data_IF_607767831497
#
_entry.id   IF_607767831497
#
_cell.length_a   1.000
_cell.length_b   1.000
_cell.length_c   1.000
_cell.angle_alpha   90.00
_cell.angle_beta   90.00
_cell.angle_gamma   90.00
#
_symmetry.space_group_name_H-M   'P 1'
#
loop_
_entity.id
_entity.type
_entity.pdbx_description
1 polymer ?
#
# COMPACT_ATOMS: atom_id res chain seq x y z
N UNK A 1 -20.46 73.08 -39.45
CA UNK A 1 -19.14 73.57 -39.05
C UNK A 1 -18.47 71.59 -38.37
N UNK A 2 -18.96 70.94 -38.73
CA UNK A 2 -18.79 69.42 -37.58
C UNK A 2 -18.72 68.68 -38.72
N UNK A 3 -18.40 68.66 -39.98
CA UNK A 3 -18.07 67.64 -41.39
C UNK A 3 -16.50 67.89 -41.20
N UNK A 4 -15.87 69.41 -41.16
CA UNK A 4 -14.53 69.30 -41.62
C UNK A 4 -13.70 68.96 -40.71
N UNK A 5 -13.94 68.67 -38.94
CA UNK A 5 -13.50 68.10 -37.72
C UNK A 5 -13.22 66.80 -37.58
N UNK A 6 -14.15 66.11 -38.18
CA UNK A 6 -14.29 64.33 -38.36
C UNK A 6 -13.27 64.42 -39.16
N UNK A 7 -13.68 64.88 -40.52
CA UNK A 7 -12.53 64.47 -41.24
C UNK A 7 -10.80 64.23 -41.22
N UNK A 8 -10.60 65.85 -40.40
CA UNK A 8 -9.38 66.32 -39.78
C UNK A 8 -9.24 65.12 -38.79
N UNK A 9 -10.08 64.42 -37.90
CA UNK A 9 -9.61 64.00 -36.76
C UNK A 9 -9.70 62.28 -37.24
N UNK A 10 -9.95 61.84 -38.29
CA UNK A 10 -10.10 60.44 -38.73
C UNK A 10 -8.80 60.82 -39.82
N UNK A 11 -7.73 61.47 -40.30
CA UNK A 11 -6.77 61.40 -40.72
C UNK A 11 -5.87 61.65 -40.04
N UNK A 12 -5.72 62.06 -38.71
CA UNK A 12 -4.81 62.31 -38.12
C UNK A 12 -4.78 61.28 -36.97
N UNK A 13 -5.86 60.50 -36.81
CA UNK A 13 -5.60 58.96 -36.22
C UNK A 13 -5.26 57.99 -37.25
N UNK A 14 -5.39 57.80 -38.03
CA UNK A 14 -4.55 56.76 -38.93
C UNK A 14 -3.38 56.72 -39.28
N UNK A 15 -2.62 58.11 -39.11
CA UNK A 15 -1.42 58.67 -39.23
C UNK A 15 -0.82 58.25 -38.07
N UNK A 16 -1.29 58.61 -36.76
CA UNK A 16 -0.97 57.84 -35.57
C UNK A 16 -0.86 56.70 -35.49
N UNK A 17 -1.74 55.74 -36.17
CA UNK A 17 -1.72 54.32 -36.00
C UNK A 17 -0.68 53.73 -36.58
N UNK A 18 0.01 53.97 -37.28
CA UNK A 18 1.21 53.82 -38.67
C UNK A 18 2.20 53.59 -38.00
N UNK A 19 2.26 54.49 -36.80
CA UNK A 19 4.01 54.88 -36.55
C UNK A 19 4.51 53.53 -35.21
N UNK A 20 3.04 53.18 -34.72
CA UNK A 20 3.07 52.52 -33.25
C UNK A 20 3.10 50.75 -33.79
N UNK A 21 3.12 50.85 -35.26
CA UNK A 21 3.22 49.36 -35.94
C UNK A 21 4.25 48.76 -36.22
N UNK A 22 5.36 49.66 -36.16
CA UNK A 22 7.07 49.67 -36.22
C UNK A 22 8.04 49.15 -35.14
N UNK A 23 7.92 48.24 -34.20
CA UNK A 23 8.36 47.76 -33.54
C UNK A 23 7.97 45.96 -33.38
N UNK A 24 8.18 45.49 -34.13
CA UNK A 24 8.15 44.14 -34.37
C UNK A 24 8.12 43.15 -35.56
N UNK A 25 8.96 43.71 -36.46
CA UNK A 25 9.66 42.68 -37.47
C UNK A 25 10.81 42.00 -36.69
N UNK A 26 9.95 41.16 -36.88
CA UNK A 26 11.14 39.90 -36.19
C UNK A 26 12.00 39.02 -37.69
N UNK A 27 12.37 39.91 -38.70
CA UNK A 27 12.64 39.60 -40.00
C UNK A 27 14.47 39.82 -39.85
N UNK A 28 14.51 40.44 -38.22
CA UNK A 28 15.68 40.85 -38.04
C UNK A 28 16.80 39.52 -37.66
N UNK A 29 16.40 38.40 -37.67
CA UNK A 29 16.29 37.49 -36.78
C UNK A 29 17.71 36.47 -37.73
N UNK A 30 18.12 36.87 -39.31
CA UNK A 30 19.00 35.87 -40.04
C UNK A 30 20.16 36.82 -40.69
N UNK A 31 20.44 37.81 -39.68
CA UNK A 31 21.21 38.84 -40.96
C UNK A 31 23.01 38.22 -40.43
N UNK A 32 23.27 37.58 -39.74
CA UNK A 32 24.42 36.41 -39.27
C UNK A 32 24.03 35.46 -40.10
N UNK A 33 23.00 34.91 -40.47
CA UNK A 33 23.38 33.48 -41.26
C UNK A 33 23.56 33.86 -42.30
N UNK A 34 23.39 34.74 -43.34
CA UNK A 34 23.00 35.18 -45.04
C UNK A 34 23.98 35.88 -44.94
N UNK A 35 25.42 35.65 -44.18
CA UNK A 35 26.80 36.81 -44.65
C UNK A 35 27.82 35.48 -44.29
N UNK A 36 27.58 34.14 -43.74
CA UNK A 36 28.49 33.21 -43.43
C UNK A 36 28.57 32.10 -45.28
N UNK A 37 29.79 32.00 -45.29
CA UNK A 37 29.45 31.14 -46.65
C UNK A 37 29.37 29.99 -46.43
N UNK A 38 28.80 29.55 -47.40
CA UNK A 38 27.98 28.28 -47.21
C UNK A 38 29.03 26.96 -46.83
N UNK A 39 29.92 27.06 -47.01
CA UNK A 39 30.56 25.92 -45.89
C UNK A 39 31.15 26.45 -44.13
N UNK A 40 30.63 27.39 -43.73
CA UNK A 40 30.74 27.55 -42.39
C UNK A 40 29.11 27.82 -41.65
N UNK A 41 28.32 27.20 -42.54
CA UNK A 41 26.72 27.27 -41.97
C UNK A 41 26.64 25.96 -41.26
N UNK A 42 26.25 25.82 -39.71
CA UNK A 42 25.98 24.86 -38.76
C UNK A 42 24.81 24.07 -39.31
N UNK A 43 25.26 22.87 -40.25
CA UNK A 43 23.60 22.11 -40.77
C UNK A 43 23.18 20.97 -39.59
N UNK A 44 22.61 20.91 -38.46
CA UNK A 44 21.80 20.40 -38.06
C UNK A 44 21.45 19.25 -38.65
N UNK A 45 21.97 17.86 -38.41
CA UNK A 45 21.18 16.43 -39.01
C UNK A 45 21.03 15.91 -38.29
N UNK A 46 19.42 16.11 -37.80
CA UNK A 46 18.75 14.72 -36.99
C UNK A 46 18.50 13.27 -37.64
N UNK A 47 19.08 12.34 -37.32
CA UNK A 47 19.18 10.89 -37.64
C UNK A 47 17.56 10.78 -36.62
N UNK A 48 16.48 10.62 -37.24
CA UNK A 48 15.14 9.60 -36.68
C UNK A 48 15.29 7.92 -36.79
N UNK A 49 15.92 7.63 -35.85
CA UNK A 49 15.55 6.35 -35.79
C UNK A 49 14.00 5.72 -35.15
N UNK A 50 12.98 5.29 -35.99
CA UNK A 50 12.03 4.82 -35.65
C UNK A 50 11.97 3.86 -34.69
N UNK A 51 11.68 3.66 -33.46
CA UNK A 51 11.64 2.36 -32.76
C UNK A 51 10.89 1.79 -32.17
N UNK A 52 9.87 0.90 -32.82
CA UNK A 52 8.88 -0.15 -32.32
C UNK A 52 9.11 -0.77 -31.31
N UNK A 53 8.21 -0.81 -30.18
CA UNK A 53 8.30 -1.26 -28.66
C UNK A 53 7.16 -1.79 -29.45
N UNK A 54 6.99 -2.88 -28.43
CA UNK A 54 5.88 -3.87 -28.12
C UNK A 54 5.60 -5.25 -26.95
N UNK A 55 4.49 -4.89 -26.04
CA UNK A 55 4.90 -5.71 -25.19
C UNK A 55 4.05 -7.42 -25.39
N UNK A 56 4.82 -7.48 -24.73
CA UNK A 56 4.39 -9.86 -24.94
C UNK A 56 4.34 -9.89 -23.57
N UNK A 57 3.24 -10.46 -23.25
CA UNK A 57 2.76 -11.42 -22.08
C UNK A 57 3.91 -12.29 -21.63
N UNK A 58 4.47 -12.42 -20.31
CA UNK A 58 4.95 -13.11 -19.94
C UNK A 58 4.55 -14.28 -19.27
N UNK A 59 5.36 -15.20 -19.36
CA UNK A 59 4.36 -16.69 -18.82
C UNK A 59 4.85 -16.62 -17.32
N UNK A 60 4.10 -17.53 -16.97
CA UNK A 60 4.45 -18.22 -15.17
C UNK A 60 5.63 -17.99 -14.61
N UNK A 61 5.88 -17.53 -13.85
CA UNK A 61 7.34 -17.68 -13.58
C UNK A 61 7.43 -17.68 -11.68
N UNK A 62 8.42 -18.29 -11.83
CA UNK A 62 8.76 -18.74 -10.19
C UNK A 62 8.68 -17.70 -9.13
N UNK A 63 8.01 -16.66 -8.06
CA UNK A 63 7.83 -16.33 -7.16
C UNK A 63 9.08 -16.21 -6.40
N UNK A 64 9.87 -15.64 -6.75
CA UNK A 64 11.28 -15.22 -5.66
C UNK A 64 11.23 -14.33 -4.69
N UNK A 65 10.42 -13.99 -5.07
CA UNK A 65 10.54 -12.00 -3.92
C UNK A 65 10.16 -12.45 -2.99
N UNK A 66 10.84 -12.02 -1.43
CA UNK A 66 10.56 -12.10 0.02
C UNK A 66 9.42 -9.91 0.04
N UNK A 67 9.50 -9.55 -1.49
CA UNK A 67 8.56 -7.97 -0.97
C UNK A 67 7.17 -8.05 -0.90
N UNK A 68 6.56 -7.82 -0.19
CA UNK A 68 5.37 -8.22 -0.06
C UNK A 68 4.27 -6.75 -0.88
N UNK A 69 3.83 -6.79 -1.75
CA UNK A 69 2.66 -5.91 -2.21
C UNK A 69 1.65 -5.41 -2.32
N UNK A 70 0.95 -4.86 -2.26
CA UNK A 70 -0.77 -4.73 -2.14
C UNK A 70 -0.99 -3.23 -2.40
N UNK A 71 -1.86 -3.60 -3.54
CA UNK A 71 -2.38 -2.21 -3.86
C UNK A 71 -2.67 -2.44 -5.54
N UNK A 72 -3.04 -1.73 -6.62
CA UNK A 72 -3.10 -1.48 -7.71
C UNK A 72 -2.64 -0.04 -8.26
N UNK A 73 -2.15 -0.13 -9.26
CA UNK A 73 -1.39 1.12 -9.83
C UNK A 73 -1.46 1.02 -11.66
N UNK A 74 -1.56 2.05 -12.27
CA UNK A 74 -1.62 1.99 -13.27
C UNK A 74 -0.82 3.15 -13.92
N UNK A 75 0.02 2.04 -15.12
CA UNK A 75 1.36 3.08 -15.71
C UNK A 75 0.83 4.51 -16.33
N UNK A 76 1.07 5.39 -16.32
CA UNK A 76 0.30 6.81 -17.28
C UNK A 76 0.95 6.64 -18.70
N UNK A 77 2.26 5.89 -18.42
CA UNK A 77 3.07 6.34 -20.21
C UNK A 77 2.21 4.73 -20.95
N UNK A 78 2.00 3.58 -20.25
CA UNK A 78 1.69 2.40 -20.89
C UNK A 78 0.02 1.77 -20.69
N UNK A 79 -0.82 2.57 -20.15
CA UNK A 79 -1.60 2.25 -19.29
C UNK A 79 -2.08 0.85 -18.90
N UNK A 80 -0.84 0.19 -18.24
CA UNK A 80 -0.75 -1.21 -17.93
C UNK A 80 -1.32 -0.73 -16.55
N UNK A 81 -2.06 -1.78 -16.00
CA UNK A 81 -2.64 -1.87 -14.51
C UNK A 81 -1.65 -3.14 -14.16
N UNK A 82 -0.82 -2.94 -12.89
CA UNK A 82 -0.04 -3.48 -12.16
C UNK A 82 -1.36 -3.73 -11.06
N UNK A 83 -1.61 -4.62 -10.17
CA UNK A 83 -2.26 -5.20 -9.03
C UNK A 83 -1.28 -6.30 -8.50
N UNK A 84 -1.52 -5.94 -7.03
CA UNK A 84 -0.37 -7.15 -6.14
C UNK A 84 -1.66 -7.47 -5.11
N UNK A 85 -1.16 -8.97 -4.55
CA UNK A 85 -1.68 -9.08 -3.45
C UNK A 85 -0.95 -10.51 -2.89
N UNK A 86 -0.93 -10.81 -1.35
CA UNK A 86 0.25 -11.72 -0.66
C UNK A 86 -0.19 -12.38 0.12
N UNK A 87 0.56 -13.58 0.29
CA UNK A 87 -0.24 -13.96 1.62
C UNK A 87 0.93 -14.38 2.63
N UNK A 88 1.00 -14.13 3.97
CA UNK A 88 1.70 -14.38 4.63
C UNK A 88 1.57 -15.18 5.81
N UNK A 89 2.63 -15.90 6.55
CA UNK A 89 2.77 -17.00 7.85
C UNK A 89 3.18 -15.72 8.91
N UNK A 90 2.66 -16.12 10.07
CA UNK A 90 2.95 -15.15 11.33
C UNK A 90 4.21 -16.53 12.06
N UNK A 91 5.15 -15.71 12.52
CA UNK A 91 6.72 -15.93 13.11
C UNK A 91 6.20 -15.92 14.53
N UNK A 92 6.30 -17.20 15.57
CA UNK A 92 6.06 -17.63 16.55
C UNK A 92 7.72 -17.53 17.60
N UNK A 93 8.37 -16.86 18.54
CA UNK A 93 9.01 -17.44 18.98
C UNK A 93 9.33 -18.65 19.83
N UNK A 94 10.27 -19.10 20.19
CA UNK A 94 10.12 -20.18 21.19
C UNK A 94 9.81 -20.04 22.44
N UNK A 95 10.07 -18.76 22.80
CA UNK A 95 9.56 -18.21 24.21
C UNK A 95 8.70 -17.83 24.69
N UNK A 96 8.10 -17.48 23.77
CA UNK A 96 6.24 -17.24 23.76
C UNK A 96 5.59 -17.55 24.75
N UNK A 97 4.90 -17.04 25.62
CA UNK A 97 4.57 -17.24 26.95
C UNK A 97 3.40 -16.34 27.10
N UNK A 98 2.23 -16.74 27.43
CA UNK A 98 0.98 -16.37 27.83
C UNK A 98 0.75 -16.41 29.41
N UNK A 99 0.28 -15.35 29.83
CA UNK A 99 0.43 -15.63 31.38
C UNK A 99 -0.48 -16.70 32.12
N UNK A 100 -0.31 -17.25 33.30
CA UNK A 100 -1.12 -17.99 33.69
C UNK A 100 -2.67 -17.76 33.21
N UNK A 101 -3.26 -18.75 33.38
CA UNK A 101 -5.04 -19.31 33.01
C UNK A 101 -5.83 -18.22 34.38
N UNK A 102 -5.60 -18.69 35.59
CA UNK A 102 -5.86 -17.48 37.14
C UNK A 102 -5.69 -16.38 36.82
N UNK A 103 -5.20 -15.93 36.32
CA UNK A 103 -4.70 -14.50 36.03
C UNK A 103 -5.46 -14.00 34.95
N UNK A 104 -5.80 -14.56 33.71
CA UNK A 104 -6.26 -14.10 32.84
C UNK A 104 -8.11 -13.53 33.25
N UNK A 105 -8.27 -12.53 32.38
CA UNK A 105 -10.03 -12.18 32.43
C UNK A 105 -10.68 -13.46 31.91
N UNK A 106 -11.83 -13.53 32.52
CA UNK A 106 -12.64 -14.95 32.00
C UNK A 106 -13.62 -14.18 31.56
N UNK A 107 -14.18 -14.40 30.24
CA UNK A 107 -16.08 -14.78 30.32
C UNK A 107 -16.58 -14.99 30.91
N UNK A 108 -18.18 -15.49 30.51
CA UNK A 108 -19.09 -15.89 31.66
C UNK A 108 -19.16 -16.96 31.30
N UNK A 109 -18.26 -17.79 30.57
CA UNK A 109 -18.38 -19.57 30.48
C UNK A 109 -16.73 -19.94 31.07
N UNK A 110 -16.16 -19.01 32.06
CA UNK A 110 -14.64 -19.32 32.80
C UNK A 110 -13.75 -19.14 32.09
N UNK A 111 -13.60 -19.49 30.71
CA UNK A 111 -12.51 -19.35 29.47
C UNK A 111 -12.21 -17.68 29.28
N UNK A 112 -10.59 -17.71 29.29
CA UNK A 112 -10.31 -16.69 28.77
C UNK A 112 -10.91 -15.87 27.32
N UNK A 113 -10.84 -14.79 27.21
CA UNK A 113 -11.63 -13.82 26.17
C UNK A 113 -10.94 -12.77 25.71
N UNK A 114 -10.56 -12.56 24.42
CA UNK A 114 -9.72 -11.18 23.92
C UNK A 114 -10.49 -10.20 23.88
N UNK A 115 -9.80 -8.95 24.11
CA UNK A 115 -10.69 -8.16 24.37
C UNK A 115 -11.01 -7.07 22.83
N UNK A 116 -9.75 -7.79 21.58
CA UNK A 116 -9.59 -7.01 20.20
C UNK A 116 -8.78 -7.59 19.81
N UNK A 117 -8.58 -8.26 18.42
CA UNK A 117 -7.43 -8.25 17.68
C UNK A 117 -7.49 -7.75 16.43
N UNK A 118 -6.22 -7.82 16.25
CA UNK A 118 -5.73 -6.71 15.01
C UNK A 118 -4.46 -7.81 13.69
N UNK A 119 -4.74 -7.27 12.78
CA UNK A 119 -3.97 -7.70 11.35
C UNK A 119 -2.87 -6.22 11.54
N UNK A 120 -2.08 -6.36 11.70
CA UNK A 120 -1.23 -4.75 11.36
C UNK A 120 -0.45 -4.84 10.09
N UNK A 121 -0.47 -4.01 9.09
CA UNK A 121 0.50 -4.26 7.65
C UNK A 121 1.78 -2.80 8.42
N UNK A 122 2.63 -3.24 8.10
CA UNK A 122 3.49 -2.40 8.32
C UNK A 122 4.15 -1.55 7.18
N UNK A 123 4.50 -0.34 6.92
CA UNK A 123 5.33 0.07 5.17
C UNK A 123 5.67 1.22 5.80
N UNK A 124 7.12 1.45 4.76
CA UNK A 124 8.02 2.45 4.73
C UNK A 124 7.25 3.11 3.36
N UNK A 125 7.83 1.85 2.17
CA UNK A 125 7.77 2.61 0.58
C UNK A 125 6.59 1.97 0.07
N UNK A 126 6.47 2.80 -0.69
CA UNK A 126 4.89 2.81 -1.49
C UNK A 126 5.39 3.87 -2.76
N UNK A 127 4.19 3.24 -3.82
CA UNK A 127 3.88 3.75 -4.98
C UNK A 127 2.70 4.35 -5.59
N UNK A 128 2.76 5.22 -6.17
CA UNK A 128 1.70 6.13 -6.15
C UNK A 128 1.12 7.59 -5.58
N UNK A 129 -0.30 7.76 -5.33
CA UNK A 129 -0.80 8.27 -4.64
C UNK A 129 -1.05 8.43 -3.16
N UNK A 130 -0.28 8.68 -2.14
CA UNK A 130 -0.48 8.49 -1.08
C UNK A 130 -1.83 8.34 -0.61
N UNK A 131 -2.66 9.06 -1.15
CA UNK A 131 -4.11 9.41 -0.74
C UNK A 131 -5.16 8.24 -1.25
N UNK A 132 -5.04 8.07 -2.12
CA UNK A 132 -5.48 7.31 -3.05
C UNK A 132 -6.29 6.05 -2.21
N UNK A 133 -7.96 6.16 -2.14
CA UNK A 133 -8.45 5.10 -1.40
C UNK A 133 -8.42 3.83 -1.79
N UNK A 134 -7.64 2.77 -1.45
CA UNK A 134 -7.63 1.82 -1.52
C UNK A 134 -8.73 0.68 -0.44
N UNK A 135 -8.61 -0.32 -0.97
CA UNK A 135 -9.52 -1.19 -0.39
C UNK A 135 -8.99 -2.86 0.02
N UNK A 136 -8.97 -3.28 1.10
CA UNK A 136 -7.68 -5.18 1.35
C UNK A 136 -9.03 -5.63 2.05
N UNK A 137 -8.94 -6.85 1.54
CA UNK A 137 -9.86 -7.80 2.22
C UNK A 137 -8.80 -9.17 2.39
N UNK A 138 -8.73 -9.25 3.72
CA UNK A 138 -7.74 -10.37 4.46
C UNK A 138 -8.84 -11.62 4.33
N UNK A 139 -8.06 -12.57 4.42
CA UNK A 139 -9.29 -13.80 4.05
C UNK A 139 -8.08 -15.11 5.01
N UNK A 140 -8.55 -15.58 6.39
CA UNK A 140 -7.70 -16.67 6.67
C UNK A 140 -7.20 -17.61 5.60
N UNK A 141 -6.23 -18.50 6.08
CA UNK A 141 -5.72 -19.67 5.05
C UNK A 141 -5.98 -20.99 5.73
N UNK A 142 -6.17 -21.94 5.41
CA UNK A 142 -6.36 -23.24 6.24
C UNK A 142 -5.02 -23.75 6.44
N UNK A 143 -5.07 -24.05 7.55
CA UNK A 143 -3.91 -24.76 8.71
C UNK A 143 -3.34 -26.29 8.01
N UNK A 144 -4.10 -27.20 7.22
CA UNK A 144 -4.12 -28.23 6.42
C UNK A 144 -3.53 -27.74 5.31
N UNK A 145 -3.67 -26.66 4.22
CA UNK A 145 -3.42 -25.85 2.89
C UNK A 145 -1.83 -24.65 3.59
N UNK A 146 -1.77 -24.74 4.25
CA UNK A 146 -0.57 -23.71 4.90
C UNK A 146 0.24 -23.44 3.37
N UNK A 147 1.22 -22.50 3.40
CA UNK A 147 2.23 -22.50 2.50
C UNK A 147 3.08 -23.56 2.85
N UNK A 148 3.81 -24.66 1.99
CA UNK A 148 4.63 -24.98 2.18
C UNK A 148 5.70 -24.61 1.52
N UNK A 149 7.16 -24.98 2.39
CA UNK A 149 8.39 -24.66 2.22
C UNK A 149 9.37 -25.26 0.92
N UNK A 150 8.64 -26.42 0.60
CA UNK A 150 9.17 -27.53 -0.27
C UNK A 150 8.67 -27.20 -1.85
N UNK A 151 7.47 -26.73 -1.72
CA UNK A 151 6.44 -25.79 -3.41
C UNK A 151 6.84 -24.64 -3.73
N UNK A 152 7.26 -24.34 -5.17
CA UNK A 152 7.42 -23.63 -5.72
C UNK A 152 6.02 -22.77 -5.89
N UNK A 153 5.79 -21.32 -5.97
CA UNK A 153 4.85 -20.51 -5.77
C UNK A 153 5.27 -19.98 -7.43
N UNK A 154 4.22 -20.00 -8.13
CA UNK A 154 4.40 -19.24 -9.34
C UNK A 154 3.46 -17.91 -8.98
N UNK A 155 4.16 -16.81 -9.92
CA UNK A 155 2.78 -14.82 -10.25
C UNK A 155 1.60 -15.50 -10.85
N UNK A 156 1.10 -16.74 -10.70
CA UNK A 156 -0.60 -16.92 -11.16
C UNK A 156 -1.18 -18.30 -10.29
N UNK A 157 -0.38 -18.58 -9.21
CA UNK A 157 -0.90 -19.30 -8.38
C UNK A 157 -2.30 -19.00 -7.28
N UNK A 158 -3.25 -20.37 -7.81
CA UNK A 158 -4.49 -20.48 -7.37
C UNK A 158 -4.40 -20.36 -5.65
N UNK A 159 -4.47 -18.72 -4.74
CA UNK A 159 -4.54 -18.89 -3.63
C UNK A 159 -5.27 -19.30 -3.29
N UNK A 160 -7.07 -19.21 -3.83
CA UNK A 160 -8.11 -19.87 -3.06
C UNK A 160 -8.01 -20.92 -2.81
N UNK A 161 -7.24 -22.32 -3.22
CA UNK A 161 -7.49 -23.09 -2.97
C UNK A 161 -7.07 -23.20 -1.34
N UNK A 162 -6.18 -22.78 -1.15
CA UNK A 162 -5.22 -22.31 0.35
C UNK A 162 -6.28 -21.64 1.71
N UNK A 163 -7.40 -21.00 1.12
CA UNK A 163 -8.68 -20.31 1.75
C UNK A 163 -9.64 -21.42 2.76
N UNK A 164 -9.80 -20.93 4.03
CA UNK A 164 -10.97 -21.39 4.72
C UNK A 164 -11.83 -20.96 4.23
N UNK A 165 -12.74 -21.96 3.74
CA UNK A 165 -14.10 -21.64 3.32
C UNK A 165 -14.74 -20.70 4.28
N UNK A 166 -15.92 -19.63 3.55
CA UNK A 166 -16.15 -18.62 4.06
C UNK A 166 -17.08 -18.23 5.12
N UNK A 167 -17.86 -19.38 5.52
CA UNK A 167 -18.19 -20.29 6.55
C UNK A 167 -17.33 -20.32 8.31
N UNK A 168 -16.44 -20.45 7.92
CA UNK A 168 -15.39 -20.66 8.78
C UNK A 168 -14.48 -19.79 9.07
N UNK A 169 -13.87 -18.96 8.17
CA UNK A 169 -13.19 -18.34 7.94
C UNK A 169 -13.17 -16.65 8.44
N UNK A 170 -12.03 -16.38 9.28
CA UNK A 170 -11.92 -15.07 9.92
C UNK A 170 -11.80 -14.26 8.32
N UNK A 171 -12.70 -13.30 7.79
CA UNK A 171 -12.54 -12.08 6.59
C UNK A 171 -12.91 -11.41 7.04
N UNK A 172 -12.48 -9.97 6.61
CA UNK A 172 -12.76 -8.66 6.67
C UNK A 172 -12.21 -7.88 5.62
N UNK A 173 -12.96 -7.12 5.43
CA UNK A 173 -12.55 -5.76 4.45
C UNK A 173 -12.45 -4.94 4.95
N UNK A 174 -11.80 -3.59 4.35
CA UNK A 174 -11.31 -2.92 5.05
C UNK A 174 -10.82 -1.91 3.77
N UNK A 175 -11.13 -0.68 4.01
CA UNK A 175 -11.01 0.65 3.07
C UNK A 175 -9.51 0.98 3.87
N UNK A 176 -8.98 1.28 2.95
CA UNK A 176 -7.35 2.40 3.44
C UNK A 176 -6.64 3.39 2.56
N UNK A 177 -6.05 4.28 3.05
CA UNK A 177 -5.06 5.18 2.11
C UNK A 177 -3.68 4.70 2.73
N UNK A 178 -2.96 4.84 1.94
CA UNK A 178 -1.16 4.96 2.70
C UNK A 178 -0.78 5.78 3.64
N UNK A 179 -1.20 6.90 3.29
CA UNK A 179 -1.00 8.19 4.62
C UNK A 179 -2.73 8.11 4.88
N UNK A 180 -2.90 7.67 6.25
CA UNK A 180 -3.83 8.24 6.75
C UNK A 180 -4.39 9.48 7.92
N UNK A 181 -4.87 9.93 7.12
CA UNK A 181 -5.02 11.60 7.99
C UNK A 181 -5.53 11.79 8.65
N UNK A 182 -6.37 10.92 9.46
CA UNK A 182 -7.45 10.89 10.48
C UNK A 182 -6.30 10.69 11.91
N UNK A 183 -5.18 10.28 11.26
CA UNK A 183 -4.39 9.91 12.76
C UNK A 183 -3.19 10.93 12.95
N UNK A 184 -2.97 11.66 14.04
CA UNK A 184 -1.75 12.76 14.64
C UNK A 184 -0.56 12.68 13.58
N UNK A 185 -0.70 13.84 12.67
CA UNK A 185 0.58 14.14 11.90
C UNK A 185 1.89 13.60 12.36
N UNK A 186 2.50 13.79 13.48
CA UNK A 186 3.57 13.12 14.18
C UNK A 186 3.81 11.46 14.03
N UNK A 187 3.05 10.68 14.06
CA UNK A 187 2.80 9.44 14.10
C UNK A 187 2.86 9.06 12.53
N UNK A 188 2.33 9.97 11.23
CA UNK A 188 2.22 9.56 10.02
C UNK A 188 3.70 10.19 9.20
N UNK A 189 3.56 11.25 9.85
CA UNK A 189 4.69 11.61 8.92
C UNK A 189 6.29 12.02 9.75
N UNK A 190 6.35 11.08 10.60
CA UNK A 190 7.62 10.93 11.41
C UNK A 190 8.62 9.65 10.89
N UNK A 191 9.60 10.30 10.37
CA UNK A 191 10.37 9.40 9.58
C UNK A 191 11.18 7.98 10.45
N UNK A 192 10.59 8.46 11.60
CA UNK A 192 11.45 7.36 12.55
C UNK A 192 10.45 5.75 13.01
N UNK A 193 8.97 5.74 12.48
CA UNK A 193 8.07 4.95 12.67
C UNK A 193 7.32 4.54 11.22
N UNK A 194 7.64 3.17 11.27
CA UNK A 194 6.67 2.27 10.16
C UNK A 194 5.34 3.20 10.02
N UNK A 195 4.83 3.26 9.16
CA UNK A 195 3.17 3.56 8.83
C UNK A 195 2.60 2.74 9.04
N UNK A 196 1.37 2.09 10.21
CA UNK A 196 0.88 1.22 10.13
C UNK A 196 -0.50 1.04 9.48
N UNK A 197 -1.02 0.01 8.61
CA UNK A 197 -2.77 -0.05 8.37
C UNK A 197 -3.14 -1.11 9.24
N UNK A 198 -3.56 -0.83 9.94
CA UNK A 198 -4.82 -1.87 10.86
C UNK A 198 -5.96 -2.62 10.55
N UNK A 199 -6.05 -3.71 10.48
CA UNK A 199 -7.18 -4.42 9.89
C UNK A 199 -7.77 -5.15 10.98
N UNK A 200 -8.68 -4.56 12.00
CA UNK A 200 -9.52 -4.90 13.00
C UNK A 200 -10.44 -6.38 12.46
N UNK A 201 -9.86 -7.01 13.03
CA UNK A 201 -10.08 -8.66 13.67
C UNK A 201 -11.38 -8.93 14.13
N UNK A 202 -12.55 -10.29 14.10
CA UNK A 202 -13.12 -10.40 15.35
C UNK A 202 -12.47 -11.00 16.24
N UNK A 203 -13.40 -10.78 17.51
CA UNK A 203 -13.38 -10.86 18.47
C UNK A 203 -13.17 -11.89 19.13
N UNK A 204 -14.16 -12.85 18.23
CA UNK A 204 -13.95 -14.13 18.21
C UNK A 204 -12.58 -14.85 17.66
N UNK A 205 -12.86 -14.09 17.09
CA UNK A 205 -11.08 -15.07 16.49
C UNK A 205 -9.85 -14.87 16.97
N UNK A 206 -9.47 -13.44 17.65
CA UNK A 206 -8.88 -13.88 18.50
C UNK A 206 -9.32 -14.08 20.01
N UNK A 207 -10.01 -14.57 20.64
CA UNK A 207 -10.70 -15.32 21.84
C UNK A 207 -10.35 -16.92 21.44
N UNK A 208 -10.47 -17.22 20.07
CA UNK A 208 -10.03 -18.86 19.71
C UNK A 208 -8.87 -19.12 19.74
N UNK A 209 -8.06 -18.17 19.31
CA UNK A 209 -6.57 -18.11 19.57
C UNK A 209 -5.89 -18.02 20.99
N UNK A 210 -6.38 -17.38 21.74
CA UNK A 210 -5.88 -17.47 23.07
C UNK A 210 -6.71 -18.77 24.35
N UNK A 211 -7.43 -19.10 23.64
CA UNK A 211 -7.97 -20.54 24.09
C UNK A 211 -7.50 -21.90 23.66
N UNK A 212 -6.90 -21.89 22.42
CA UNK A 212 -6.21 -22.33 21.89
C UNK A 212 -4.57 -22.59 22.37
N UNK A 213 -4.29 -21.61 22.69
CA UNK A 213 -2.71 -21.70 23.59
C UNK A 213 -3.28 -22.51 25.10
N UNK A 214 -4.21 -22.05 26.02
CA UNK A 214 -4.57 -22.76 27.08
C UNK A 214 -4.87 -24.33 26.79
N UNK A 215 -5.41 -24.47 25.84
CA UNK A 215 -5.80 -26.21 25.69
C UNK A 215 -4.45 -27.02 24.75
N UNK A 216 -4.06 -26.38 23.97
CA UNK A 216 -2.67 -26.97 23.35
C UNK A 216 -1.60 -26.44 23.08
N UNK A 217 -0.75 -25.59 24.22
CA UNK A 217 0.51 -25.00 24.16
C UNK A 217 1.50 -25.22 23.31
N UNK A 218 1.54 -27.07 22.78
CA UNK A 218 2.93 -26.99 22.17
C UNK A 218 2.45 -26.82 20.87
N UNK A 219 1.24 -26.53 20.30
CA UNK A 219 0.73 -25.43 19.02
C UNK A 219 1.75 -24.60 18.75
N UNK A 220 2.06 -23.63 20.02
CA UNK A 220 3.17 -21.97 20.25
C UNK A 220 4.41 -22.79 20.52
N UNK A 221 4.82 -24.08 20.25
CA UNK A 221 5.99 -23.90 20.25
C UNK A 221 7.18 -23.44 19.23
N UNK A 222 6.34 -23.50 17.84
CA UNK A 222 7.29 -22.39 16.62
C UNK A 222 6.57 -22.38 15.94
N UNK A 223 7.10 -21.61 15.18
CA UNK A 223 6.40 -20.74 13.33
C UNK A 223 5.94 -22.37 12.65
N UNK A 224 5.57 -23.37 12.98
CA UNK A 224 5.95 -24.15 12.25
C UNK A 224 4.27 -25.13 12.63
N UNK A 225 4.69 -25.16 13.64
CA UNK A 225 3.49 -25.84 14.90
C UNK A 225 2.43 -25.04 15.09
N UNK A 226 3.00 -23.47 14.85
CA UNK A 226 1.55 -22.59 14.97
C UNK A 226 0.92 -22.33 13.89
N UNK A 227 1.55 -23.05 12.27
CA UNK A 227 0.89 -22.48 10.80
C UNK A 227 0.39 -23.40 10.36
N UNK A 228 0.61 -24.50 11.40
CA UNK A 228 -0.29 -26.16 10.61
C UNK A 228 -1.42 -26.08 11.86
N UNK A 229 -1.37 -25.86 13.36
CA UNK A 229 -2.13 -26.25 14.41
C UNK A 229 -3.19 -25.30 14.28
N UNK A 230 -2.69 -23.49 14.48
CA UNK A 230 -3.34 -22.84 15.08
C UNK A 230 -4.19 -21.50 13.86
N UNK A 231 -3.00 -21.21 13.40
CA UNK A 231 -3.25 -20.47 12.08
C UNK A 231 -2.29 -20.45 11.02
N UNK A 232 -3.02 -20.64 9.45
CA UNK A 232 -2.66 -21.24 8.68
C UNK A 232 -1.78 -19.40 8.01
N UNK A 233 -2.06 -18.45 8.49
CA UNK A 233 -1.85 -16.97 8.27
C UNK A 233 -3.25 -16.70 7.55
N UNK A 234 -2.58 -15.27 6.71
CA UNK A 234 -3.85 -14.61 6.30
C UNK A 234 -3.33 -14.64 4.61
N UNK A 235 -4.34 -14.45 3.73
CA UNK A 235 -4.08 -13.80 1.85
C UNK A 235 -4.79 -12.11 2.41
N UNK A 236 -4.16 -11.48 1.50
CA UNK A 236 -4.17 -9.91 1.86
C UNK A 236 -4.42 -9.78 0.20
N UNK A 237 -5.90 -9.95 0.02
CA UNK A 237 -6.41 -9.28 -1.56
C UNK A 237 -6.52 -7.86 -1.70
N UNK A 238 -6.30 -7.13 -2.80
CA UNK A 238 -6.13 -6.33 -3.31
C UNK A 238 -7.58 -5.87 -3.73
N UNK A 239 -9.07 -5.33 -3.11
CA UNK A 239 -10.37 -5.83 -2.97
C UNK A 239 -10.80 -4.49 -4.18
N UNK A 240 -10.36 -3.56 -3.91
CA UNK A 240 -10.79 -2.46 -4.74
C UNK A 240 -9.69 -1.13 -4.34
N UNK A 241 -9.93 -0.09 -5.21
CA UNK A 241 -9.09 1.21 -5.37
C UNK A 241 -7.96 0.76 -6.98
N UNK A 242 -7.54 2.32 -7.34
CA UNK A 242 -6.45 2.22 -7.84
C UNK A 242 -6.01 3.47 -7.55
N UNK A 243 -4.26 3.67 -7.33
CA UNK A 243 -3.75 5.32 -7.46
C UNK A 243 -3.07 4.64 -6.57
N UNK A 244 -2.58 3.83 -5.93
CA UNK A 244 -1.53 3.60 -4.66
C UNK A 244 -1.21 1.95 -4.83
N UNK A 245 0.33 1.37 -4.29
CA UNK A 245 0.53 0.05 -3.87
C UNK A 245 1.70 0.44 -2.81
N UNK A 246 1.21 -0.42 -1.39
CA UNK A 246 2.26 -0.24 -0.61
C UNK A 246 3.37 -1.50 -0.62
N UNK A 247 4.46 -1.40 -0.43
CA UNK A 247 5.05 -2.61 0.29
C UNK A 247 5.26 -2.85 1.70
N UNK A 248 4.48 -4.06 2.36
CA UNK A 248 4.57 -4.31 3.70
C UNK A 248 6.15 -4.45 3.58
N UNK A 249 6.58 -3.72 5.04
CA UNK A 249 8.42 -4.30 5.47
C UNK A 249 7.77 -5.60 6.68
N UNK A 250 6.81 -5.50 7.24
CA UNK A 250 6.09 -6.70 7.92
C UNK A 250 4.93 -6.58 8.34
N UNK A 251 4.01 -8.09 8.93
CA UNK A 251 2.72 -7.60 9.11
C UNK A 251 3.13 -8.43 10.83
N UNK A 252 2.25 -8.02 11.37
CA UNK A 252 1.98 -8.52 12.76
C UNK A 252 0.25 -8.99 13.39
N UNK A 253 0.00 -9.84 14.10
CA UNK A 253 -1.07 -10.51 14.37
C UNK A 253 -0.77 -10.48 15.59
N UNK A 254 -2.18 -9.14 16.26
CA UNK A 254 -1.95 -9.01 17.96
C UNK A 254 -3.08 -8.92 18.33
N UNK A 255 -3.10 -9.66 19.79
CA UNK A 255 -4.31 -9.95 20.30
C UNK A 255 -4.54 -9.49 21.82
N UNK A 256 -5.16 -8.19 21.87
CA UNK A 256 -5.34 -7.86 23.11
C UNK A 256 -6.06 -7.68 24.33
N UNK A 257 -5.92 -8.82 25.72
CA UNK A 257 -6.37 -9.52 26.75
C UNK A 257 -5.72 -8.57 27.85
N UNK A 258 -6.79 -8.47 28.89
CA UNK A 258 -6.75 -8.30 30.05
C UNK A 258 -6.51 -9.34 30.91
N UNK A 259 -5.52 -9.19 31.99
CA UNK A 259 -5.30 -10.07 32.98
C UNK A 259 -4.82 -9.43 34.37
N UNK A 260 -4.78 -10.10 35.87
CA UNK A 260 -4.71 -10.19 36.47
C UNK A 260 -3.16 -9.95 37.05
N UNK A 261 -2.66 -8.76 37.20
CA UNK A 261 -1.45 -9.08 38.67
C UNK A 261 -1.38 -8.02 39.51
N UNK A 262 0.26 -8.03 40.28
CA UNK A 262 0.38 -7.57 41.43
C UNK A 262 1.26 -6.03 41.48
N UNK A 263 0.97 -5.30 41.81
CA UNK A 263 2.21 -4.05 41.53
C UNK A 263 3.29 -4.70 42.84
N UNK A 264 4.54 -3.83 42.31
CA UNK A 264 5.08 -3.53 43.58
C UNK A 264 5.41 -3.79 45.05
N UNK A 265 3.48 -2.71 45.27
CA UNK A 265 3.78 -2.73 46.69
C UNK A 265 2.14 -3.77 46.90
N UNK A 266 2.32 -4.45 46.48
CA UNK A 266 1.53 -5.82 46.27
C UNK A 266 0.30 -6.02 46.22
N UNK A 267 -0.54 -4.76 45.94
CA UNK A 267 -2.14 -4.60 45.22
C UNK A 267 -2.10 -5.49 44.72
N UNK A 268 -3.57 -5.87 44.04
CA UNK A 268 -3.83 -6.28 42.65
C UNK A 268 -4.45 -5.43 41.86
N UNK A 269 -3.78 -5.44 40.46
CA UNK A 269 -4.13 -4.64 39.22
C UNK A 269 -4.39 -5.37 37.72
N UNK A 270 -5.26 -4.62 37.43
CA UNK A 270 -5.59 -5.23 35.82
C UNK A 270 -4.54 -4.34 34.93
N UNK A 271 -3.83 -5.68 34.27
CA UNK A 271 -2.97 -4.91 33.45
C UNK A 271 -3.44 -5.70 31.53
N UNK A 272 -3.47 -4.98 31.22
CA UNK A 272 -2.99 -4.79 29.66
C UNK A 272 -2.18 -5.89 28.81
N UNK A 273 -2.47 -7.03 28.45
CA UNK A 273 -1.68 -7.97 27.47
C UNK A 273 -1.65 -7.23 26.12
N UNK A 274 -0.72 -7.68 25.32
CA UNK A 274 -0.93 -7.79 23.46
C UNK A 274 -0.03 -8.71 23.08
#
# INVERSE_FOLDING_TARGET
MQVKTLLYVSLLSAAFGSLVASCGDETVSNLGIDVMPRQDSVSTAQLHFPVSTRTVRTASTVARTNSSWLGAVIDPETGARTSNDFVAQFYVPETFRLPNLDKMMTGTDGQPVADSCFLNIYHGEYFGDSLAAQKVTVWEVDTARTLSEVVNYSTQTDVSQLLLPAGKAERQTVSYSVFDQTRPQSLVQGNAYYRRLPIPLSQAFGTRLLRHYYAQPAHFANSYEFAHHVCGGFYFRHSGGIGAMLKSDFVTLDVYFRYRSKTASGADTLVNGS
#
